data_IF_852767237941
#
_entry.id   IF_852767237941
#
_cell.length_a   1.000
_cell.length_b   1.000
_cell.length_c   1.000
_cell.angle_alpha   90.00
_cell.angle_beta   90.00
_cell.angle_gamma   90.00
#
_symmetry.space_group_name_H-M   'P 1'
#
loop_
_entity.id
_entity.type
_entity.pdbx_description
1 polymer ?
#
# COMPACT_ATOMS: atom_id res chain seq x y z
N UNK A 1 -17.88 -15.89 4.10
CA UNK A 1 -18.37 -14.65 4.45
C UNK A 1 -17.68 -13.87 4.16
N UNK A 2 -18.60 -12.20 3.69
CA UNK A 2 -18.00 -11.57 2.84
C UNK A 2 -16.27 -10.60 3.93
N UNK A 3 -16.07 -10.60 3.07
CA UNK A 3 -14.71 -9.86 3.34
C UNK A 3 -14.49 -7.95 2.98
N UNK A 4 -13.85 -7.68 4.22
CA UNK A 4 -13.84 -5.93 4.18
C UNK A 4 -12.55 -5.60 4.13
N UNK A 5 -12.40 -4.30 3.02
CA UNK A 5 -11.46 -3.85 3.29
C UNK A 5 -11.51 -2.25 4.28
N UNK A 6 -10.67 -1.89 5.23
CA UNK A 6 -10.35 -0.98 5.53
C UNK A 6 -9.28 -0.10 5.55
N UNK A 7 -9.73 0.90 5.01
CA UNK A 7 -9.36 2.40 4.56
C UNK A 7 -9.21 3.13 5.87
N UNK A 8 -8.35 3.78 6.25
CA UNK A 8 -7.62 4.87 7.11
C UNK A 8 -7.43 5.76 6.11
N UNK A 9 -8.08 7.80 6.25
CA UNK A 9 -8.63 8.42 5.35
C UNK A 9 -8.80 8.37 4.30
N UNK A 10 -8.86 9.18 3.12
CA UNK A 10 -9.18 9.12 1.59
C UNK A 10 -7.85 10.09 0.99
N UNK A 11 -7.74 9.70 -0.35
CA UNK A 11 -6.78 9.51 -0.96
C UNK A 11 -6.61 10.94 -1.37
N UNK A 12 -7.51 11.42 -1.74
CA UNK A 12 -7.59 13.16 -1.65
C UNK A 12 -7.12 13.88 -0.70
N UNK A 13 -7.50 13.83 0.62
CA UNK A 13 -6.63 14.02 1.64
C UNK A 13 -5.27 13.79 1.65
N UNK A 14 -4.97 13.42 1.56
CA UNK A 14 -3.47 13.01 1.50
C UNK A 14 -3.01 13.70 0.35
N UNK A 15 -3.55 13.95 -0.85
CA UNK A 15 -2.95 14.78 -1.98
C UNK A 15 -3.35 16.39 -1.47
N UNK A 16 -4.06 16.83 -0.89
CA UNK A 16 -4.17 18.19 -0.33
C UNK A 16 -3.37 18.06 0.89
N UNK A 17 -2.27 17.36 1.41
CA UNK A 17 -1.52 17.22 2.48
C UNK A 17 -1.87 17.07 3.84
N UNK A 18 -3.14 16.63 4.02
CA UNK A 18 -3.30 15.76 5.00
C UNK A 18 -2.37 14.41 5.74
N UNK A 19 -1.36 15.01 6.11
CA UNK A 19 -0.20 13.20 6.68
C UNK A 19 -0.44 13.17 8.10
N UNK A 20 -1.24 13.80 8.76
CA UNK A 20 -1.42 13.76 10.29
C UNK A 20 -2.08 12.42 10.37
N UNK A 21 -1.47 11.09 11.43
CA UNK A 21 -1.92 10.14 11.61
C UNK A 21 -3.74 10.12 11.66
N UNK A 22 -4.35 9.34 10.70
CA UNK A 22 -5.64 8.95 10.92
C UNK A 22 -6.51 8.21 12.07
N UNK A 23 -5.13 7.14 12.51
CA UNK A 23 -5.29 6.07 13.36
C UNK A 23 -3.80 5.73 13.98
N UNK A 24 -3.96 4.98 15.01
CA UNK A 24 -2.98 4.40 15.43
C UNK A 24 -2.62 3.16 14.74
N UNK A 25 -1.65 2.70 14.98
CA UNK A 25 -1.20 0.71 13.99
C UNK A 25 -1.87 0.07 15.08
N UNK A 26 -2.12 0.19 16.82
CA UNK A 26 -2.81 -0.40 17.31
C UNK A 26 -4.50 -0.80 16.73
N UNK A 27 -5.04 0.85 16.76
CA UNK A 27 -6.77 0.48 15.81
C UNK A 27 -6.49 -0.34 14.69
N UNK A 28 -5.61 -0.05 14.12
CA UNK A 28 -5.59 -0.38 12.62
C UNK A 28 -5.36 -1.85 12.58
N UNK A 29 -4.70 -2.60 13.65
CA UNK A 29 -4.76 -3.88 13.93
C UNK A 29 -5.72 -4.83 14.60
N UNK A 30 -6.52 -4.07 15.31
CA UNK A 30 -8.13 -4.73 15.64
C UNK A 30 -8.79 -4.85 14.62
N UNK A 31 -8.73 -4.35 13.22
CA UNK A 31 -9.62 -4.59 11.82
C UNK A 31 -8.99 -4.90 10.87
N UNK A 32 -7.19 -5.87 11.08
CA UNK A 32 -7.23 -5.75 10.11
C UNK A 32 -5.39 -6.38 10.02
N UNK A 33 -4.61 -7.51 9.50
CA UNK A 33 -3.55 -8.24 9.44
C UNK A 33 -2.26 -7.88 8.02
N UNK A 34 -3.61 -7.56 7.14
CA UNK A 34 -2.38 -7.54 5.94
C UNK A 34 -2.75 -6.42 5.20
N UNK A 35 -1.90 -5.74 5.22
CA UNK A 35 -1.85 -4.36 3.51
C UNK A 35 -1.14 -3.63 3.77
N UNK A 36 -1.61 -1.81 2.91
CA UNK A 36 -0.37 -1.13 2.50
C UNK A 36 -0.35 0.44 3.24
N UNK A 37 0.01 1.36 3.36
CA UNK A 37 0.07 2.71 3.65
C UNK A 37 1.21 3.30 4.16
N UNK A 38 0.92 4.29 4.49
CA UNK A 38 1.48 5.60 5.07
C UNK A 38 2.35 6.08 5.91
N UNK A 39 3.31 6.31 6.74
CA UNK A 39 3.50 7.07 8.47
C UNK A 39 3.19 8.18 8.25
N UNK A 40 2.68 8.58 9.41
CA UNK A 40 2.84 9.87 10.00
C UNK A 40 3.12 11.14 9.55
N UNK A 41 2.87 12.12 8.63
CA UNK A 41 4.45 13.39 7.84
C UNK A 41 4.65 12.60 6.96
N UNK A 42 4.23 11.63 6.11
CA UNK A 42 4.57 10.97 5.33
C UNK A 42 6.05 10.06 5.65
N UNK A 43 6.08 10.01 7.29
CA UNK A 43 7.73 9.19 7.59
C UNK A 43 7.33 7.70 7.04
N UNK A 44 7.46 7.68 6.20
CA UNK A 44 7.97 6.14 5.26
C UNK A 44 6.80 5.37 4.93
N UNK A 45 6.72 4.74 4.23
CA UNK A 45 5.98 3.42 3.58
C UNK A 45 5.99 2.41 4.70
N UNK A 46 4.30 1.71 4.73
CA UNK A 46 4.34 0.56 5.55
C UNK A 46 3.72 -0.41 5.08
N UNK A 47 4.01 -1.40 5.55
CA UNK A 47 3.60 -3.07 4.94
C UNK A 47 2.53 -3.44 6.05
N UNK A 48 1.79 -3.75 6.15
CA UNK A 48 1.27 -4.53 6.97
C UNK A 48 0.94 -5.98 6.74
N UNK A 49 1.65 -6.85 7.37
CA UNK A 49 2.25 -8.16 7.60
C UNK A 49 1.67 -9.55 8.37
N UNK A 50 0.76 -10.38 8.77
CA UNK A 50 0.35 -11.34 9.80
C UNK A 50 0.73 -10.62 10.93
N UNK A 51 -0.58 -9.37 11.35
CA UNK A 51 -0.86 -8.84 12.13
C UNK A 51 0.39 -7.69 12.98
N UNK A 52 1.37 -7.05 12.09
CA UNK A 52 2.27 -6.41 12.32
C UNK A 52 2.57 -5.54 11.07
N UNK A 53 3.03 -4.22 11.81
CA UNK A 53 3.10 -3.05 10.71
C UNK A 53 5.08 -2.94 10.56
N UNK A 54 5.27 -2.77 9.37
CA UNK A 54 7.06 -2.67 9.29
C UNK A 54 7.07 -1.05 8.33
N UNK A 55 7.47 -0.33 8.96
CA UNK A 55 8.13 1.19 8.43
C UNK A 55 9.13 0.55 7.72
N UNK A 56 9.32 0.76 5.88
CA UNK A 56 10.53 1.51 5.28
C UNK A 56 10.80 2.38 5.67
N UNK A 57 12.17 3.27 6.49
CA UNK A 57 11.98 3.99 6.43
C UNK A 57 12.94 5.32 5.30
N UNK A 58 13.08 6.52 5.40
CA UNK A 58 13.59 7.05 4.12
C UNK A 58 15.19 6.97 3.91
N UNK A 59 15.59 6.40 4.75
CA UNK A 59 17.14 5.56 4.35
C UNK A 59 17.27 3.92 4.15
N UNK A 60 15.94 3.86 3.80
CA UNK A 60 15.93 2.12 3.72
C UNK A 60 15.19 1.61 5.21
N UNK A 61 15.77 1.83 6.32
CA UNK A 61 15.39 0.81 7.13
C UNK A 61 14.36 0.24 7.22
N UNK A 62 14.07 -0.92 7.52
CA UNK A 62 12.80 -1.38 8.31
C UNK A 62 12.65 -1.92 9.92
N UNK A 63 11.62 -1.29 10.35
CA UNK A 63 11.69 -0.98 11.66
C UNK A 63 9.84 -1.37 11.97
N UNK A 64 9.81 -2.71 12.81
CA UNK A 64 8.48 -2.72 13.51
C UNK A 64 8.04 -1.62 14.49
N UNK A 65 6.79 -1.23 13.69
CA UNK A 65 6.22 -0.18 14.34
C UNK A 65 5.61 -0.63 15.64
N UNK A 66 5.36 1.10 16.47
CA UNK A 66 4.90 0.64 18.13
C UNK A 66 3.16 0.69 17.69
N UNK A 67 2.39 0.08 18.76
CA UNK A 67 1.10 -0.11 18.71
C UNK A 67 0.76 1.60 18.81
N UNK A 68 1.32 2.48 19.16
CA UNK A 68 0.84 3.79 19.18
C UNK A 68 1.40 5.17 17.94
N UNK A 69 2.37 4.85 17.35
CA UNK A 69 2.61 5.30 16.06
C UNK A 69 1.48 5.13 15.02
N UNK A 70 1.59 6.43 14.38
CA UNK A 70 0.16 6.81 13.68
C UNK A 70 0.16 6.61 11.80
N UNK A 71 -0.61 6.46 11.96
CA UNK A 71 -0.93 5.98 10.06
C UNK A 71 -1.31 7.14 9.51
N UNK A 72 -0.63 7.50 8.92
CA UNK A 72 -1.45 8.60 7.48
C UNK A 72 -2.60 8.51 6.45
N UNK A 73 -2.63 7.12 6.19
CA UNK A 73 -3.19 6.48 5.25
C UNK A 73 -2.74 4.81 5.36
N UNK A 74 -3.99 4.31 5.17
CA UNK A 74 -3.63 2.58 5.04
C UNK A 74 -4.82 2.15 4.19
N UNK A 75 -4.72 1.06 3.70
CA UNK A 75 -5.64 0.04 2.91
C UNK A 75 -5.23 -1.39 3.45
N UNK A 76 -6.30 -1.79 4.44
CA UNK A 76 -5.21 -3.66 5.28
C UNK A 76 -7.14 -4.19 5.26
N UNK A 77 -6.70 -5.29 5.27
CA UNK A 77 -7.43 -6.16 5.79
C UNK A 77 -7.47 -7.57 6.59
N UNK A 78 -8.32 -8.29 7.28
CA UNK A 78 -7.73 -9.50 7.64
C UNK A 78 -7.96 -10.61 6.46
N UNK A 79 -6.60 -11.09 5.60
CA UNK A 79 -6.00 -11.75 4.97
C UNK A 79 -6.39 -13.16 5.08
N UNK A 80 -7.02 -13.93 3.93
CA UNK A 80 -7.56 -15.17 4.07
C UNK A 80 -6.02 -16.01 3.70
N UNK A 81 -5.44 -16.78 4.72
CA UNK A 81 -4.05 -17.06 4.53
C UNK A 81 -4.63 -18.95 4.25
N UNK A 82 -5.63 -19.20 4.40
CA UNK A 82 -6.40 -20.43 3.12
C UNK A 82 -6.70 -20.08 1.66
N UNK A 83 -6.60 -18.97 1.61
CA UNK A 83 -6.79 -19.21 0.04
C UNK A 83 -5.88 -19.73 -0.90
N UNK A 84 -6.70 -20.58 -1.97
CA UNK A 84 -5.93 -21.08 -3.33
C UNK A 84 -4.65 -20.43 -3.29
N UNK A 85 -3.59 -20.75 -3.37
CA UNK A 85 -2.12 -20.36 -4.19
C UNK A 85 -2.11 -20.63 -5.49
N UNK A 86 -1.81 -20.29 -5.92
CA UNK A 86 -1.94 -19.93 -7.36
C UNK A 86 -0.20 -19.41 -8.07
N UNK A 87 0.57 -20.33 -8.81
CA UNK A 87 1.89 -20.30 -8.95
C UNK A 87 1.96 -19.29 -10.31
N UNK A 88 2.55 -18.50 -10.56
CA UNK A 88 2.84 -17.34 -11.47
C UNK A 88 4.56 -17.52 -11.83
N UNK A 89 4.63 -17.85 -13.30
CA UNK A 89 5.82 -17.68 -13.41
C UNK A 89 6.58 -17.12 -14.48
N UNK A 90 7.95 -16.67 -15.00
CA UNK A 90 8.00 -15.57 -15.69
C UNK A 90 7.67 -14.39 -15.33
N UNK A 91 7.93 -13.71 -14.75
CA UNK A 91 7.36 -12.49 -14.07
C UNK A 91 9.13 -11.06 -14.55
N UNK A 92 8.98 -10.48 -15.90
CA UNK A 92 10.09 -9.60 -15.83
C UNK A 92 10.03 -8.19 -15.21
N UNK A 93 8.71 -8.16 -15.38
CA UNK A 93 9.06 -6.66 -14.55
C UNK A 93 7.23 -6.59 -13.99
N UNK A 94 7.04 -5.22 -13.38
CA UNK A 94 5.56 -5.09 -12.79
C UNK A 94 4.96 -5.10 -13.44
N UNK A 95 4.85 -4.63 -14.78
CA UNK A 95 4.21 -4.59 -16.34
C UNK A 95 3.49 -6.32 -16.15
N UNK A 96 4.43 -7.31 -16.53
CA UNK A 96 4.16 -8.41 -16.80
C UNK A 96 3.06 -8.91 -15.55
N UNK A 97 3.73 -8.45 -14.27
CA UNK A 97 3.41 -9.07 -13.10
C UNK A 97 1.63 -8.47 -13.35
N UNK A 98 1.14 -7.45 -13.11
CA UNK A 98 -0.28 -6.61 -13.82
C UNK A 98 -1.00 -7.42 -15.12
N UNK A 99 -0.42 -8.06 -15.93
CA UNK A 99 -0.60 -8.60 -16.73
C UNK A 99 -1.09 -9.62 -16.51
N UNK A 100 -0.20 -10.79 -15.54
CA UNK A 100 -0.70 -12.04 -15.17
C UNK A 100 -2.05 -11.96 -13.94
N UNK A 101 -2.02 -10.53 -13.23
CA UNK A 101 -3.19 -10.59 -12.41
C UNK A 101 -4.34 -9.97 -12.89
N UNK A 102 -4.18 -9.27 -14.12
CA UNK A 102 -5.89 -9.12 -15.00
C UNK A 102 -6.92 -9.70 -14.75
N UNK A 103 -6.81 -11.48 -15.22
CA UNK A 103 -7.78 -12.42 -15.68
C UNK A 103 -8.64 -12.24 -14.45
N UNK A 104 -7.82 -12.17 -12.99
CA UNK A 104 -8.56 -12.55 -11.57
C UNK A 104 -9.26 -11.30 -11.33
N UNK A 105 -9.00 -10.42 -12.06
CA UNK A 105 -9.92 -9.16 -11.64
C UNK A 105 -10.89 -8.25 -12.71
N UNK A 106 -10.64 -9.31 -14.16
CA UNK A 106 -11.24 -8.71 -14.87
C UNK A 106 -13.11 -9.64 -15.11
N UNK A 107 -12.88 -10.69 -14.37
CA UNK A 107 -14.30 -11.21 -14.05
C UNK A 107 -15.65 -10.16 -13.24
N UNK A 108 -15.14 -9.13 -12.10
CA UNK A 108 -15.43 -8.19 -11.66
C UNK A 108 -14.69 -7.14 -10.98
N UNK A 109 -14.45 -6.00 -12.03
CA UNK A 109 -13.07 -5.01 -11.65
C UNK A 109 -13.79 -4.26 -10.36
N UNK A 110 -15.24 -4.45 -10.49
CA UNK A 110 -15.94 -3.32 -9.12
C UNK A 110 -15.23 -3.81 -7.56
N UNK A 111 -14.87 -4.90 -7.50
CA UNK A 111 -14.52 -5.37 -6.34
C UNK A 111 -13.50 -4.64 -6.29
N UNK A 112 -13.06 -4.81 -4.83
CA UNK A 112 -11.78 -4.86 -4.48
C UNK A 112 -11.10 -6.00 -4.24
N UNK A 113 -9.86 -6.50 -5.00
CA UNK A 113 -8.95 -7.76 -3.95
C UNK A 113 -7.64 -7.01 -3.50
N UNK A 114 -7.00 -7.57 -2.59
CA UNK A 114 -6.09 -8.00 -2.05
C UNK A 114 -5.10 -8.97 -2.50
N UNK A 115 -3.84 -9.10 -2.75
CA UNK A 115 -3.07 -10.09 -2.87
C UNK A 115 -1.76 -10.27 -1.66
N UNK A 116 -1.01 -11.22 -1.75
CA UNK A 116 0.15 -11.92 -1.41
C UNK A 116 0.67 -12.58 -2.34
N UNK A 117 2.42 -12.34 -3.03
CA UNK A 117 2.94 -13.20 -3.78
C UNK A 117 4.61 -13.47 -2.67
N UNK A 118 4.27 -14.14 -2.88
CA UNK A 118 5.86 -14.84 -2.16
C UNK A 118 6.44 -15.32 -3.00
N UNK A 119 7.94 -15.22 -2.83
CA UNK A 119 8.69 -15.98 -3.16
C UNK A 119 10.71 -15.58 -3.53
N UNK A 120 11.00 -15.62 -4.15
CA UNK A 120 12.83 -15.47 -4.48
C UNK A 120 12.31 -14.18 -5.91
N UNK A 121 12.47 -13.15 -5.54
CA UNK A 121 12.76 -11.82 -6.73
C UNK A 121 14.40 -11.92 -7.32
N UNK A 122 14.15 -11.73 -8.41
CA UNK A 122 15.55 -11.65 -9.17
C UNK A 122 16.10 -10.27 -8.61
N UNK A 123 15.37 -9.34 -9.00
CA UNK A 123 15.35 -7.64 -8.34
C UNK A 123 13.93 -7.34 -8.30
N UNK A 124 14.30 -6.43 -6.89
CA UNK A 124 13.08 -5.51 -6.70
C UNK A 124 13.58 -3.97 -6.25
N UNK A 125 12.83 -3.20 -6.80
CA UNK A 125 13.07 -1.66 -6.94
C UNK A 125 11.57 -1.43 -6.31
N UNK A 126 12.20 -0.37 -4.96
CA UNK A 126 11.14 0.35 -3.71
C UNK A 126 11.48 1.71 -4.09
N UNK A 127 10.57 1.89 -3.40
CA UNK A 127 10.72 3.72 -2.78
C UNK A 127 10.52 4.04 -1.72
N UNK A 128 10.76 4.73 -0.68
CA UNK A 128 10.18 5.38 0.15
C UNK A 128 10.16 6.96 0.66
N UNK A 129 9.07 7.24 1.22
CA UNK A 129 9.27 9.04 1.48
C UNK A 129 10.09 9.74 2.34
N UNK A 130 9.98 11.18 2.62
CA UNK A 130 10.83 11.60 3.42
C UNK A 130 9.68 12.28 4.12
N UNK A 131 9.82 12.17 5.81
CA UNK A 131 9.36 13.06 6.54
C UNK A 131 8.62 14.53 5.88
N UNK A 132 7.83 15.26 5.85
CA UNK A 132 7.33 16.19 6.07
C UNK A 132 7.35 17.14 7.41
N UNK A 133 7.94 18.25 7.46
CA UNK A 133 7.16 19.61 8.49
C UNK A 133 6.35 19.93 8.14
N UNK A 134 4.82 20.71 9.53
CA UNK A 134 3.93 21.17 8.96
C UNK A 134 4.75 22.73 9.12
N UNK A 135 3.87 23.65 8.13
CA UNK A 135 3.13 23.40 7.34
C UNK A 135 2.95 22.35 6.08
N UNK A 136 2.37 21.33 6.37
CA UNK A 136 2.54 20.23 5.41
C UNK A 136 2.27 20.69 3.49
N UNK A 137 3.54 20.34 2.83
CA UNK A 137 3.05 20.75 1.73
C UNK A 137 1.63 19.93 0.73
N UNK A 138 1.38 19.67 -0.36
CA UNK A 138 0.92 18.82 -1.08
C UNK A 138 1.67 17.76 -1.46
N UNK A 139 1.13 16.86 -1.65
CA UNK A 139 1.76 15.54 -2.03
C UNK A 139 1.95 15.63 -3.27
N UNK A 140 1.61 16.21 -4.00
CA UNK A 140 2.70 16.42 -5.51
C UNK A 140 3.94 17.18 -5.19
N UNK A 141 4.28 17.96 -4.15
CA UNK A 141 5.50 18.66 -4.00
C UNK A 141 6.23 17.55 -3.06
N UNK A 142 5.71 16.96 -2.25
CA UNK A 142 6.24 16.28 -0.79
C UNK A 142 6.76 15.06 -2.01
N UNK A 143 6.34 14.31 -3.05
CA UNK A 143 6.42 13.37 -3.77
C UNK A 143 8.04 13.72 -4.74
N UNK A 144 8.56 14.49 -4.81
CA UNK A 144 9.71 15.34 -5.48
C UNK A 144 10.67 14.66 -4.60
N UNK A 145 10.78 14.47 -3.62
CA UNK A 145 11.83 13.84 -2.64
C UNK A 145 11.31 12.46 -1.58
N UNK A 146 11.90 11.73 -2.50
CA UNK A 146 11.73 10.24 -2.17
C UNK A 146 13.52 9.33 -2.45
N UNK A 147 13.18 8.00 -1.48
CA UNK A 147 14.44 7.90 -1.85
C UNK A 147 14.36 6.21 -2.41
N UNK A 148 15.29 6.13 -3.42
CA UNK A 148 14.95 4.25 -4.16
C UNK A 148 16.06 3.52 -3.65
N UNK A 149 15.63 2.19 -3.16
CA UNK A 149 16.09 1.26 -3.26
C UNK A 149 16.10 -0.07 -4.10
N UNK A 150 17.57 -0.81 -4.24
CA UNK A 150 17.18 -1.78 -5.34
C UNK A 150 18.18 -3.10 -4.78
N UNK A 151 16.88 -3.65 -5.01
CA UNK A 151 17.49 -5.35 -4.25
C UNK A 151 17.54 -6.40 -5.42
N UNK A 152 18.51 -7.49 -5.10
CA UNK A 152 18.78 -8.34 -6.11
C UNK A 152 18.67 -9.58 -5.10
N UNK A 153 18.48 -10.53 -6.07
CA UNK A 153 18.22 -11.91 -4.93
C UNK A 153 17.56 -12.00 -3.73
N UNK A 154 16.78 -11.25 -3.31
CA UNK A 154 15.77 -10.89 -2.23
C UNK A 154 14.68 -11.96 -1.94
N UNK A 155 14.56 -12.28 -1.20
CA UNK A 155 13.23 -13.31 -0.75
C UNK A 155 12.29 -12.59 0.07
N UNK A 156 10.89 -12.41 -0.22
CA UNK A 156 10.09 -12.08 0.66
C UNK A 156 8.57 -12.00 0.14
N UNK A 157 7.57 -11.32 0.07
CA UNK A 157 6.50 -10.91 0.01
C UNK A 157 5.97 -9.49 -0.41
N UNK A 158 5.13 -9.62 -2.05
CA UNK A 158 4.23 -8.55 -2.44
C UNK A 158 3.15 -8.40 -2.07
N UNK A 159 2.63 -7.42 -0.98
CA UNK A 159 1.58 -7.31 -0.62
C UNK A 159 1.04 -6.00 -1.60
N UNK A 160 -0.45 -6.17 -2.34
CA UNK A 160 -1.01 -5.21 -3.11
C UNK A 160 -2.51 -5.16 -3.03
N UNK A 161 -3.05 -4.02 -3.08
CA UNK A 161 -4.38 -3.59 -3.08
C UNK A 161 -4.96 -3.53 -4.43
N UNK A 162 -6.04 -3.76 -4.99
CA UNK A 162 -6.59 -3.31 -6.08
C UNK A 162 -8.13 -2.15 -6.05
N UNK A 163 -8.28 -1.11 -6.22
CA UNK A 163 -9.07 0.08 -5.96
C UNK A 163 -9.83 -0.18 -7.15
N UNK A 164 -11.07 -0.06 -7.21
CA UNK A 164 -11.85 0.15 -8.77
C UNK A 164 -11.67 1.60 -9.18
N UNK A 165 -11.96 1.98 -10.10
CA UNK A 165 -11.87 3.46 -10.31
C UNK A 165 -12.83 4.04 -9.67
N UNK A 166 -14.35 3.65 -10.09
CA UNK A 166 -15.26 4.30 -9.26
C UNK A 166 -14.85 5.38 -7.77
N UNK A 167 -13.79 4.72 -7.22
CA UNK A 167 -13.63 4.95 -5.75
C UNK A 167 -12.81 5.86 -5.66
N UNK A 168 -12.22 6.43 -6.93
CA UNK A 168 -11.18 7.63 -6.94
C UNK A 168 -11.51 8.70 -6.19
N UNK A 169 -10.37 9.10 -5.66
CA UNK A 169 -9.94 10.51 -4.39
C UNK A 169 -10.54 10.15 -3.57
N UNK A 170 -11.24 8.53 -3.11
CA UNK A 170 -11.26 7.65 -1.49
C UNK A 170 -10.15 7.02 -1.63
N UNK A 171 -9.45 5.91 -3.15
CA UNK A 171 -9.05 4.89 -3.03
C UNK A 171 -8.17 5.15 -4.18
N UNK A 172 -6.63 5.48 -3.85
CA UNK A 172 -5.56 4.99 -5.66
C UNK A 172 -6.54 3.87 -6.40
N UNK A 173 -6.84 3.93 -7.71
CA UNK A 173 -7.17 3.20 -8.31
C UNK A 173 -6.14 2.32 -9.21
N UNK A 174 -6.85 1.51 -9.39
CA UNK A 174 -5.71 0.37 -10.14
C UNK A 174 -4.57 -0.55 -8.99
N UNK A 175 -3.69 -1.11 -9.59
CA UNK A 175 -3.07 -1.69 -7.96
C UNK A 175 -1.67 -0.68 -7.55
N UNK A 176 -1.84 -1.49 -6.15
CA UNK A 176 -0.84 -0.57 -5.22
C UNK A 176 -0.23 -1.54 -4.62
N UNK A 177 1.34 -1.72 -4.61
CA UNK A 177 1.87 -2.67 -4.08
C UNK A 177 2.92 -2.26 -3.39
N UNK A 178 3.40 -2.91 -2.03
CA UNK A 178 4.39 -2.89 -1.39
C UNK A 178 5.15 -4.37 -1.38
N UNK A 179 6.38 -3.98 -0.91
CA UNK A 179 7.59 -5.30 -1.05
C UNK A 179 7.93 -5.05 1.20
N UNK A 180 8.11 -6.30 1.24
CA UNK A 180 9.18 -6.50 2.34
C UNK A 180 9.37 -8.19 2.34
N UNK A 181 10.91 -7.63 2.63
CA UNK A 181 11.58 -9.08 2.51
C UNK A 181 11.21 -10.12 3.67
N UNK A 182 11.25 -11.48 3.30
CA UNK A 182 11.30 -12.79 4.68
C UNK A 182 12.13 -11.80 5.91
N UNK A 183 13.54 -11.47 5.95
CA UNK A 183 14.03 -11.31 6.95
C UNK A 183 13.62 -9.86 7.61
N UNK A 184 12.32 -9.03 7.09
CA UNK A 184 12.10 -7.72 7.85
C UNK A 184 13.24 -6.68 7.46
N UNK A 185 14.09 -6.56 6.34
CA UNK A 185 15.29 -5.57 6.65
C UNK A 185 15.73 -5.11 5.32
N UNK A 186 14.15 -5.83 4.06
CA UNK A 186 14.00 -4.67 2.89
C UNK A 186 12.97 -4.31 3.17
N UNK A 187 11.95 -3.41 2.40
CA UNK A 187 11.05 -3.02 2.12
C UNK A 187 10.75 -2.01 1.02
N UNK A 188 9.60 -1.26 0.91
CA UNK A 188 8.63 -0.30 0.02
C UNK A 188 7.71 -0.12 -0.93
N UNK A 189 7.35 0.57 -0.87
CA UNK A 189 6.38 1.19 -1.92
C UNK A 189 7.43 0.22 -3.80
N UNK A 190 6.90 -0.91 -4.24
CA UNK A 190 7.69 -0.98 -5.43
C UNK A 190 6.98 -0.35 -6.71
N UNK A 191 8.40 0.13 -7.48
CA UNK A 191 8.31 0.75 -8.70
C UNK A 191 8.76 -0.29 -9.74
N UNK A 192 9.29 -1.19 -9.47
CA UNK A 192 9.46 -2.49 -10.27
C UNK A 192 9.96 -3.78 -9.72
N UNK A 193 9.94 -4.47 -10.48
CA UNK A 193 10.53 -6.37 -9.79
C UNK A 193 10.51 -7.16 -10.40
N UNK A 194 11.24 -8.24 -10.77
CA UNK A 194 11.65 -9.27 -11.37
C UNK A 194 12.07 -10.80 -10.93
N UNK A 195 10.59 -11.83 -11.06
CA UNK A 195 11.03 -13.25 -10.71
C UNK A 195 10.85 -14.21 -11.70
N UNK A 196 11.33 -15.30 -11.19
CA UNK A 196 10.92 -16.50 -11.99
C UNK A 196 9.86 -17.27 -11.78
N UNK A 197 9.33 -17.21 -10.60
CA UNK A 197 8.33 -17.55 -9.58
C UNK A 197 7.75 -17.08 -8.33
N UNK A 198 6.42 -16.93 -8.43
CA UNK A 198 5.83 -16.20 -7.01
C UNK A 198 4.38 -17.21 -6.80
N UNK A 199 4.44 -17.33 -5.58
CA UNK A 199 2.86 -18.03 -5.03
C UNK A 199 2.31 -17.17 -4.48
N UNK A 200 1.02 -17.08 -4.98
CA UNK A 200 0.14 -15.89 -5.19
C UNK A 200 -0.75 -16.61 -4.59
N UNK A 201 -1.69 -15.74 -3.30
CA UNK A 201 -2.72 -15.79 -3.16
C UNK A 201 -3.67 -14.23 -3.17
N UNK A 202 -5.16 -14.70 -3.62
CA UNK A 202 -5.86 -13.98 -3.89
C UNK A 202 -6.87 -13.62 -3.04
N UNK A 203 -7.14 -12.62 -2.28
CA UNK A 203 -8.96 -12.17 -1.81
C UNK A 203 -9.66 -11.17 -2.24
N UNK A 204 -10.56 -11.82 -2.45
CA UNK A 204 -11.65 -10.74 -3.22
C UNK A 204 -12.53 -10.20 -1.82
N UNK A 205 -12.55 -8.96 -2.03
CA UNK A 205 -13.53 -8.19 -1.08
C UNK A 205 -14.63 -7.57 -2.06
N UNK A 206 -15.89 -7.56 -0.59
CA UNK A 206 -17.04 -7.28 -1.20
C UNK A 206 -17.74 -6.18 0.06
N UNK A 207 -16.96 -5.04 0.78
CA UNK A 207 -17.11 -4.26 1.90
C UNK A 207 -16.07 -3.60 1.86
N UNK A 208 -16.16 -2.16 2.43
CA UNK A 208 -15.40 -1.27 2.49
C UNK A 208 -16.26 -0.71 3.35
N UNK A 209 -14.84 -0.72 4.16
CA UNK A 209 -15.44 0.61 5.61
C UNK A 209 -13.76 2.04 5.80
N UNK A 210 -14.60 2.79 6.03
CA UNK A 210 -13.82 3.83 5.94
C UNK A 210 -13.52 4.89 7.04
N UNK A 211 -12.45 4.85 7.25
CA UNK A 211 -12.46 5.89 8.77
C UNK A 211 -11.62 7.22 8.13
N UNK A 212 -12.36 8.26 8.84
CA UNK A 212 -12.28 9.69 8.44
C UNK A 212 -11.45 10.25 9.93
N UNK A 213 -9.97 10.96 9.03
CA UNK A 213 -9.21 11.56 9.79
C UNK A 213 -9.84 12.25 11.24
N UNK A 214 -10.05 12.66 12.19
CA UNK A 214 -10.40 13.79 13.32
C UNK A 214 -9.52 14.58 13.67
N UNK A 215 -8.41 15.39 12.42
CA UNK A 215 -7.74 16.73 12.62
C UNK A 215 -8.05 17.38 12.40
N UNK A 216 -7.56 18.56 12.49
CA UNK A 216 -7.74 19.86 12.47
C UNK A 216 -7.33 20.14 10.64
N UNK A 217 -6.41 19.47 10.31
CA UNK A 217 -5.37 19.29 9.27
C UNK A 217 -6.77 18.92 8.19
N UNK A 218 -7.18 18.09 8.48
CA UNK A 218 -7.93 17.41 7.62
C UNK A 218 -9.45 17.90 7.78
N UNK A 219 -10.06 18.68 8.30
CA UNK A 219 -11.17 19.95 8.31
C UNK A 219 -11.00 20.78 7.58
N UNK A 220 -9.63 21.37 7.54
CA UNK A 220 -9.80 22.41 6.62
C UNK A 220 -9.10 22.20 5.25
N UNK A 221 -9.04 21.00 5.18
CA UNK A 221 -8.42 20.43 3.31
C UNK A 221 -9.68 20.41 2.31
N UNK A 222 -9.36 21.39 1.89
CA UNK A 222 -10.11 21.37 0.16
C UNK A 222 -10.39 20.12 -0.44
N UNK A 223 -11.01 19.04 -0.53
CA UNK A 223 -10.85 17.83 -0.62
C UNK A 223 -11.98 18.62 -2.08
N UNK A 224 -11.24 18.23 -3.47
CA UNK A 224 -11.89 18.26 -4.87
C UNK A 224 -12.09 17.16 -5.19
N UNK A 225 -13.06 17.24 -6.20
CA UNK A 225 -13.59 16.03 -7.06
C UNK A 225 -12.75 15.31 -7.83
N UNK A 226 -12.66 13.94 -7.50
CA UNK A 226 -11.49 12.87 -7.63
C UNK A 226 -11.00 13.34 -9.13
N UNK A 227 -10.08 14.31 -9.65
CA UNK A 227 -9.70 13.89 -11.04
C UNK A 227 -8.90 12.76 -11.18
N UNK A 228 -8.89 11.98 -11.95
CA UNK A 228 -8.10 10.59 -11.58
C UNK A 228 -6.39 10.61 -11.55
N UNK A 229 -6.36 9.97 -10.30
CA UNK A 229 -5.17 10.17 -10.28
C UNK A 229 -3.58 9.83 -10.45
N UNK A 230 -3.69 9.28 -11.77
CA UNK A 230 -3.32 8.67 -13.00
C UNK A 230 -2.51 10.47 -13.41
N UNK A 231 -2.52 11.09 -13.43
CA UNK A 231 -2.06 11.98 -13.88
C UNK A 231 -0.98 12.68 -13.01
N UNK A 232 -0.70 12.62 -12.17
CA UNK A 232 0.28 13.27 -11.10
C UNK A 232 0.90 12.90 -10.63
N UNK A 233 1.37 11.52 -10.37
CA UNK A 233 2.60 10.71 -9.68
C UNK A 233 2.53 9.41 -10.48
N UNK A 234 3.63 9.42 -11.30
CA UNK A 234 3.87 7.76 -12.04
C UNK A 234 4.50 6.76 -10.60
N UNK A 235 3.58 6.08 -10.56
CA UNK A 235 3.86 5.25 -9.02
C UNK A 235 4.32 3.88 -10.03
#
# INVERSE_FOLDING_TARGET
>A
MVKTLFQASAWNALEAGSFDGAVSVRELLRCADTGVGIGTALDGVITFENGAAYKTAPDGKVTVMRPEDGVAFAAAMVFDENAPEIALNGIDDLTSLKQMLAPFVQGNPNLFYMIKAGGVFKSVHTQSWNSCRKPYPMLSEAAKSWNEFRFENTRGNVIAVWCPRYVGGICMPDWHFHYLSSDKTQGGHVLDLSAERLHLKINRIGRFDLLLPQTTEFARCELREGKSAAACIRF
#
